data_IF_842992054415
#
_entry.id   IF_842992054415
#
_cell.length_a   1.000
_cell.length_b   1.000
_cell.length_c   1.000
_cell.angle_alpha   90.00
_cell.angle_beta   90.00
_cell.angle_gamma   90.00
#
_symmetry.space_group_name_H-M   'P 1'
#
loop_
_entity.id
_entity.type
_entity.pdbx_description
1 polymer ?
#
# COMPACT_ATOMS: atom_id res chain seq x y z
N UNK A 1 -39.57 16.14 -39.43
CA UNK A 1 -38.95 16.28 -40.33
C UNK A 1 -37.50 15.61 -40.23
N UNK A 2 -37.86 14.57 -41.10
CA UNK A 2 -36.61 13.08 -41.44
C UNK A 2 -35.29 13.70 -40.93
N UNK A 3 -33.56 13.33 -40.57
CA UNK A 3 -33.27 13.42 -41.46
C UNK A 3 -31.96 11.97 -40.96
N UNK A 4 -31.65 11.04 -41.34
CA UNK A 4 -30.97 10.15 -42.01
C UNK A 4 -29.35 10.68 -41.56
N UNK A 5 -28.65 9.57 -40.76
CA UNK A 5 -27.07 9.94 -41.35
C UNK A 5 -26.23 8.76 -41.28
N UNK A 6 -26.04 8.44 -42.19
CA UNK A 6 -25.33 7.92 -42.93
C UNK A 6 -23.70 6.46 -42.07
N UNK A 7 -23.94 5.54 -42.01
CA UNK A 7 -22.95 4.88 -41.92
C UNK A 7 -21.83 4.54 -42.63
N UNK A 8 -20.43 4.51 -42.13
CA UNK A 8 -19.37 4.28 -42.70
C UNK A 8 -18.45 3.42 -42.05
N UNK A 9 -19.02 2.51 -42.92
CA UNK A 9 -18.17 1.34 -42.51
C UNK A 9 -16.99 0.87 -43.41
N UNK A 10 -15.46 1.04 -42.93
CA UNK A 10 -14.27 1.01 -43.58
C UNK A 10 -13.81 -0.39 -42.87
N UNK A 11 -13.75 -1.43 -44.10
CA UNK A 11 -12.98 -2.78 -44.03
C UNK A 11 -11.29 -2.08 -44.40
N UNK A 12 -10.13 -2.70 -43.69
CA UNK A 12 -9.02 -3.21 -44.21
C UNK A 12 -8.19 -4.36 -44.22
N UNK A 13 -7.67 -5.02 -44.83
CA UNK A 13 -7.45 -5.91 -45.43
C UNK A 13 -6.46 -6.84 -44.51
N UNK A 14 -6.46 -8.29 -44.03
CA UNK A 14 -4.57 -8.77 -43.78
C UNK A 14 -4.41 -8.91 -44.96
N UNK A 15 -2.96 -8.61 -44.50
CA UNK A 15 -1.94 -9.18 -44.81
C UNK A 15 -0.65 -10.22 -44.31
N UNK A 16 -1.16 -11.46 -44.30
CA UNK A 16 -0.54 -12.58 -44.08
C UNK A 16 1.42 -12.09 -44.55
N UNK A 17 2.19 -12.65 -43.91
CA UNK A 17 3.30 -13.02 -44.72
C UNK A 17 4.10 -13.93 -43.99
N UNK A 18 3.83 -15.39 -44.48
CA UNK A 18 5.26 -16.50 -44.09
C UNK A 18 6.43 -16.01 -44.42
N UNK A 19 7.45 -16.50 -43.19
CA UNK A 19 9.05 -16.52 -43.72
C UNK A 19 8.93 -17.56 -42.56
N UNK A 20 9.74 -18.85 -43.68
CA UNK A 20 10.54 -19.86 -43.37
C UNK A 20 11.26 -19.89 -42.17
N UNK A 21 11.52 -21.19 -41.64
CA UNK A 21 12.55 -21.97 -40.68
C UNK A 21 13.98 -21.99 -41.62
N UNK A 22 14.97 -21.82 -41.14
CA UNK A 22 16.09 -22.13 -41.06
C UNK A 22 16.89 -22.94 -39.95
N UNK A 23 16.99 -24.18 -39.84
CA UNK A 23 17.99 -24.78 -38.98
C UNK A 23 19.47 -24.63 -39.54
N UNK A 24 20.30 -24.75 -38.45
CA UNK A 24 21.41 -24.81 -38.92
C UNK A 24 22.12 -25.27 -37.60
N UNK A 25 22.88 -26.66 -38.03
CA UNK A 25 23.42 -27.47 -37.34
C UNK A 25 24.56 -27.11 -36.99
N UNK A 26 25.82 -27.05 -35.88
CA UNK A 26 26.77 -27.01 -35.77
C UNK A 26 27.57 -27.90 -35.18
N UNK A 27 28.51 -28.29 -35.90
CA UNK A 27 29.45 -29.63 -35.63
C UNK A 27 30.71 -29.35 -34.07
N UNK A 28 30.91 -30.59 -33.35
CA UNK A 28 31.89 -30.06 -32.61
C UNK A 28 33.05 -30.46 -33.19
N UNK A 29 34.23 -29.65 -32.66
CA UNK A 29 35.64 -30.29 -33.08
C UNK A 29 36.48 -31.02 -32.04
N UNK A 30 36.45 -32.57 -32.47
CA UNK A 30 37.68 -33.15 -31.32
C UNK A 30 39.10 -32.53 -31.09
N UNK A 31 39.41 -32.30 -29.77
CA UNK A 31 40.91 -31.68 -29.54
C UNK A 31 41.24 -33.05 -29.06
N UNK A 32 42.43 -32.86 -29.75
CA UNK A 32 43.38 -34.22 -29.40
C UNK A 32 44.36 -33.91 -28.59
N UNK A 33 44.72 -34.36 -27.70
CA UNK A 33 46.06 -34.63 -26.02
C UNK A 33 47.39 -34.40 -26.59
N UNK A 34 48.28 -33.16 -25.99
CA UNK A 34 49.51 -33.28 -26.42
C UNK A 34 49.91 -33.14 -25.13
N UNK A 35 50.94 -34.17 -24.39
CA UNK A 35 51.00 -33.85 -23.08
C UNK A 35 52.75 -33.28 -23.60
N UNK A 36 53.12 -32.27 -22.18
CA UNK A 36 54.54 -31.34 -22.37
C UNK A 36 54.57 -30.73 -20.84
N UNK A 37 54.97 -31.47 -19.72
CA UNK A 37 56.12 -31.23 -18.59
C UNK A 37 55.73 -29.61 -18.28
N UNK A 38 55.68 -30.00 -16.94
CA UNK A 38 56.76 -29.27 -15.63
C UNK A 38 57.10 -27.78 -16.04
N UNK A 39 56.23 -26.98 -15.52
CA UNK A 39 57.17 -25.32 -14.31
C UNK A 39 56.29 -25.52 -13.25
N UNK A 40 56.94 -25.27 -12.31
CA UNK A 40 56.10 -25.11 -10.60
C UNK A 40 55.97 -23.32 -10.72
N UNK A 41 54.59 -23.32 -10.83
CA UNK A 41 53.99 -22.16 -10.58
C UNK A 41 54.03 -21.96 -9.17
N UNK A 42 54.85 -20.94 -8.36
CA UNK A 42 54.45 -20.14 -6.83
C UNK A 42 53.04 -20.08 -6.63
N UNK A 43 52.22 -20.66 -5.79
CA UNK A 43 50.80 -20.21 -5.12
C UNK A 43 50.74 -19.18 -4.59
N UNK A 44 50.25 -18.13 -5.34
CA UNK A 44 50.08 -16.84 -4.73
C UNK A 44 48.27 -16.95 -4.38
N UNK A 45 48.07 -17.01 -3.45
CA UNK A 45 47.33 -17.02 -2.61
C UNK A 45 46.42 -15.92 -3.12
N UNK A 46 44.97 -15.89 -3.59
CA UNK A 46 43.92 -15.45 -3.72
C UNK A 46 44.40 -14.16 -2.65
N UNK A 47 44.54 -13.03 -3.53
CA UNK A 47 43.79 -11.69 -2.84
C UNK A 47 42.84 -11.47 -1.89
N UNK A 48 42.07 -11.45 -1.13
CA UNK A 48 41.01 -11.01 -0.48
C UNK A 48 40.56 -9.96 -0.52
N UNK A 49 39.87 -9.32 -1.66
CA UNK A 49 39.37 -8.37 -2.25
C UNK A 49 38.64 -7.10 -1.42
N UNK A 50 39.00 -6.25 -0.55
CA UNK A 50 38.59 -6.04 0.71
C UNK A 50 37.06 -5.48 0.19
N UNK A 51 36.04 -5.79 0.44
CA UNK A 51 34.81 -5.77 0.62
C UNK A 51 34.24 -4.06 -0.06
N UNK A 52 33.69 -3.71 -0.86
CA UNK A 52 33.61 -2.35 -1.56
C UNK A 52 32.76 -1.43 -0.06
N UNK A 53 33.09 -0.49 0.16
CA UNK A 53 32.64 0.05 1.09
C UNK A 53 31.29 0.52 0.99
N UNK A 54 30.32 -0.06 2.15
CA UNK A 54 28.55 0.08 2.08
C UNK A 54 28.57 1.39 1.65
N UNK A 55 27.33 1.92 0.45
CA UNK A 55 26.77 3.23 0.17
C UNK A 55 26.54 3.70 1.27
N UNK A 56 27.44 4.73 1.87
CA UNK A 56 26.36 5.60 2.61
C UNK A 56 24.91 6.07 2.45
N UNK A 57 24.72 5.38 3.18
CA UNK A 57 23.00 5.70 3.19
C UNK A 57 22.58 6.67 3.89
N UNK A 58 21.61 7.96 2.99
CA UNK A 58 21.12 8.75 3.87
C UNK A 58 20.16 8.68 5.00
N UNK A 59 20.97 9.32 6.01
CA UNK A 59 20.02 8.95 7.68
C UNK A 59 19.11 10.56 7.47
N UNK A 60 17.64 10.18 7.75
CA UNK A 60 16.54 10.97 8.01
C UNK A 60 16.75 11.68 9.49
N UNK A 61 17.04 12.63 10.05
CA UNK A 61 16.46 13.30 11.15
C UNK A 61 15.05 14.29 11.30
N UNK A 62 14.56 14.70 12.52
CA UNK A 62 14.02 15.88 12.51
C UNK A 62 14.45 17.19 11.86
N UNK A 63 15.81 17.03 11.65
CA UNK A 63 16.05 18.67 11.49
C UNK A 63 16.04 18.55 9.37
N UNK A 64 16.24 17.16 8.85
CA UNK A 64 16.17 16.94 7.44
C UNK A 64 14.91 17.40 7.32
N UNK A 65 15.42 18.63 5.84
CA UNK A 65 14.03 19.29 5.19
C UNK A 65 13.08 18.48 4.22
N UNK A 66 11.96 18.91 3.64
CA UNK A 66 11.30 18.33 3.30
C UNK A 66 11.61 18.17 1.85
N UNK A 67 12.57 18.89 1.37
CA UNK A 67 13.31 18.63 -0.43
C UNK A 67 13.75 17.92 -0.12
N UNK A 68 14.63 17.71 0.88
CA UNK A 68 16.18 16.76 0.79
C UNK A 68 15.44 15.44 0.47
N UNK A 69 13.85 15.23 2.03
CA UNK A 69 13.50 13.71 1.44
C UNK A 69 12.72 13.85 0.27
N UNK A 70 12.41 14.66 -0.58
CA UNK A 70 11.91 14.03 -1.83
C UNK A 70 13.13 14.17 -2.82
N UNK A 71 14.19 14.53 -2.51
CA UNK A 71 15.32 13.97 -3.07
C UNK A 71 16.33 12.67 -2.98
N UNK A 72 15.48 12.23 -1.48
CA UNK A 72 16.33 10.40 -1.84
C UNK A 72 16.39 9.92 -2.74
N UNK A 73 17.58 9.52 -3.16
CA UNK A 73 17.78 8.38 -4.20
C UNK A 73 16.69 7.50 -4.35
N UNK A 74 16.73 6.71 -3.19
CA UNK A 74 15.56 5.52 -3.00
C UNK A 74 13.87 5.56 -3.38
N UNK A 75 13.60 7.14 -3.01
CA UNK A 75 12.33 7.36 -3.41
C UNK A 75 12.26 8.25 -4.67
N UNK A 76 13.57 7.76 -5.86
CA UNK A 76 13.15 8.29 -7.42
C UNK A 76 11.93 7.97 -7.88
N UNK A 77 11.15 8.95 -8.62
CA UNK A 77 9.68 9.11 -8.96
C UNK A 77 8.70 8.85 -7.52
N UNK A 78 8.66 9.04 -6.73
CA UNK A 78 7.81 9.12 -5.86
C UNK A 78 7.99 9.90 -4.24
N UNK A 79 8.92 10.67 -4.24
CA UNK A 79 9.31 11.10 -3.11
C UNK A 79 8.68 12.29 -2.73
N UNK A 80 7.84 13.07 -3.63
CA UNK A 80 6.59 13.95 -3.61
C UNK A 80 5.18 13.43 -2.27
N UNK A 81 5.49 11.81 -2.40
CA UNK A 81 4.42 11.15 -1.82
C UNK A 81 4.93 10.48 -0.43
N UNK A 82 5.89 10.96 -0.04
CA UNK A 82 6.20 10.44 0.92
C UNK A 82 5.45 11.59 2.16
N UNK A 83 5.70 12.86 2.23
CA UNK A 83 5.09 13.63 2.86
C UNK A 83 3.76 14.72 2.50
N UNK A 84 2.83 14.38 3.40
CA UNK A 84 1.34 15.27 2.69
C UNK A 84 1.66 16.58 1.99
N UNK A 85 1.70 17.03 0.83
CA UNK A 85 1.77 18.05 0.05
C UNK A 85 0.69 19.02 -0.22
N UNK A 86 -0.50 18.55 -0.30
CA UNK A 86 -1.55 19.25 -1.28
C UNK A 86 -2.65 20.09 0.11
N UNK A 87 -2.55 21.48 -0.27
CA UNK A 87 -3.22 22.43 0.58
C UNK A 87 -2.74 23.05 1.40
N UNK A 88 -2.00 22.22 2.28
CA UNK A 88 -0.98 22.75 3.66
C UNK A 88 0.06 23.65 3.81
N UNK A 89 0.03 24.92 2.83
CA UNK A 89 1.22 25.14 2.64
C UNK A 89 2.75 24.32 2.77
N UNK A 90 3.12 23.48 1.72
CA UNK A 90 4.38 23.21 1.55
C UNK A 90 5.23 24.18 1.45
N UNK A 91 6.12 23.94 2.37
CA UNK A 91 7.49 24.50 1.85
C UNK A 91 8.75 23.65 1.64
N UNK A 92 9.09 24.28 0.89
CA UNK A 92 11.02 23.07 0.55
C UNK A 92 11.58 23.24 1.57
N UNK A 93 11.99 24.11 2.29
CA UNK A 93 12.53 24.15 3.24
C UNK A 93 12.20 23.54 4.79
N UNK A 94 10.65 23.43 4.97
CA UNK A 94 10.12 22.61 6.34
C UNK A 94 11.13 21.86 6.67
N UNK A 95 11.63 21.72 8.06
CA UNK A 95 11.98 20.48 8.64
C UNK A 95 11.03 19.44 8.66
N UNK A 96 11.41 18.07 8.80
CA UNK A 96 10.77 17.37 9.81
C UNK A 96 9.80 17.37 11.21
N UNK A 97 10.83 18.31 11.55
CA UNK A 97 10.35 18.20 13.15
C UNK A 97 9.31 19.67 12.87
N UNK A 98 9.13 20.15 12.13
CA UNK A 98 7.90 20.47 11.68
C UNK A 98 6.32 19.53 10.93
N UNK A 99 6.50 18.53 10.62
CA UNK A 99 5.47 17.28 10.22
C UNK A 99 4.15 17.46 10.86
N UNK A 100 4.29 17.56 12.72
CA UNK A 100 2.60 17.93 13.04
C UNK A 100 2.03 18.92 12.45
N UNK A 101 2.63 20.42 12.20
CA UNK A 101 2.08 21.88 11.89
C UNK A 101 1.20 21.09 10.13
N UNK A 102 2.10 19.98 9.29
CA UNK A 102 1.46 20.26 8.08
C UNK A 102 0.12 18.96 7.98
N UNK A 103 -0.26 18.40 9.01
CA UNK A 103 -0.85 17.87 9.04
C UNK A 103 -2.20 17.95 10.44
N UNK A 104 -2.84 19.11 10.36
CA UNK A 104 -4.04 19.60 11.03
C UNK A 104 -5.11 18.03 11.91
N UNK A 105 -5.32 17.30 11.22
CA UNK A 105 -6.38 16.17 11.78
C UNK A 105 -5.46 15.18 12.71
N UNK A 106 -4.32 15.47 12.51
CA UNK A 106 -3.01 13.96 12.85
C UNK A 106 -2.41 14.88 14.59
N UNK A 107 -3.20 15.27 15.25
CA UNK A 107 -2.07 15.68 16.22
C UNK A 107 -1.01 15.11 17.26
N UNK A 108 -1.62 13.68 17.05
CA UNK A 108 -0.11 13.03 17.45
C UNK A 108 1.27 11.99 16.66
N UNK A 109 1.28 13.32 15.79
CA UNK A 109 2.39 13.05 14.38
C UNK A 109 3.17 13.54 15.59
N UNK A 110 4.80 12.49 15.49
CA UNK A 110 5.89 12.62 16.53
C UNK A 110 7.01 12.73 15.17
N UNK A 111 7.69 13.57 15.29
CA UNK A 111 9.08 13.70 14.22
C UNK A 111 9.83 12.91 14.32
N UNK A 112 9.78 12.25 15.45
CA UNK A 112 11.16 11.36 15.55
C UNK A 112 10.42 9.91 15.02
N UNK A 113 9.30 9.35 15.43
CA UNK A 113 8.77 8.62 14.36
C UNK A 113 8.61 8.42 13.06
N UNK A 114 8.20 9.73 12.26
CA UNK A 114 8.26 10.09 11.06
C UNK A 114 9.54 10.04 10.72
N UNK A 115 11.01 10.45 11.63
CA UNK A 115 12.51 9.97 10.55
C UNK A 115 12.82 8.86 10.91
N UNK A 116 11.89 7.83 11.62
CA UNK A 116 12.41 6.36 11.95
C UNK A 116 11.76 5.37 11.07
N UNK A 117 10.40 5.86 10.46
CA UNK A 117 9.55 5.77 9.34
C UNK A 117 10.35 5.58 8.28
N UNK A 118 10.92 6.86 7.58
CA UNK A 118 11.81 7.14 6.42
C UNK A 118 12.36 6.37 6.27
N UNK A 119 13.47 6.48 7.33
CA UNK A 119 15.01 6.04 7.69
C UNK A 119 14.61 3.95 7.11
N UNK A 120 13.40 3.74 7.66
CA UNK A 120 13.17 1.99 7.42
C UNK A 120 12.30 1.89 5.99
N UNK A 121 11.68 2.99 5.56
CA UNK A 121 11.37 2.76 4.17
C UNK A 121 12.90 2.89 3.14
N UNK A 122 13.77 3.84 3.62
CA UNK A 122 14.45 3.30 2.70
C UNK A 122 15.61 2.30 2.38
N UNK A 123 15.77 1.32 3.90
CA UNK A 123 16.23 -0.14 3.95
C UNK A 123 15.36 -0.44 3.75
N UNK A 124 14.47 -0.94 3.24
CA UNK A 124 13.12 -1.81 2.52
C UNK A 124 13.40 -1.48 1.22
N UNK A 125 13.80 0.07 0.58
CA UNK A 125 13.51 0.29 -0.80
C UNK A 125 15.07 -0.41 -1.26
N UNK A 126 16.49 -0.48 -0.44
CA UNK A 126 17.51 -1.22 -0.97
C UNK A 126 17.37 -2.24 -1.08
N UNK A 127 16.71 -3.07 0.58
CA UNK A 127 16.61 -4.65 0.09
C UNK A 127 15.45 -5.03 -0.58
N UNK A 128 14.44 -4.37 -1.68
CA UNK A 128 13.44 -4.87 -2.65
C UNK A 128 12.13 -5.54 -1.22
N UNK A 129 12.23 -5.15 -0.68
CA UNK A 129 11.05 -4.75 0.58
C UNK A 129 9.84 -4.06 0.08
N UNK A 130 10.45 -3.18 -0.33
CA UNK A 130 9.29 -1.91 -0.81
C UNK A 130 9.30 -1.52 -2.37
N UNK A 131 8.49 -1.11 -2.48
CA UNK A 131 8.44 -0.55 -4.59
C UNK A 131 7.04 0.45 -4.55
N UNK A 132 7.14 1.32 -5.50
CA UNK A 132 6.48 1.99 -5.95
C UNK A 132 5.34 1.75 -6.81
N UNK A 133 4.25 1.67 -7.21
CA UNK A 133 3.35 1.47 -8.54
C UNK A 133 3.10 2.63 -8.58
N UNK A 134 2.90 3.52 -9.77
CA UNK A 134 2.09 4.56 -10.19
C UNK A 134 0.66 3.97 -10.89
N UNK A 135 -0.29 4.36 -10.56
CA UNK A 135 -1.63 3.70 -11.34
C UNK A 135 -2.34 5.27 -12.19
N UNK A 136 -1.65 5.82 -12.27
CA UNK A 136 -2.38 7.27 -12.92
C UNK A 136 -1.66 8.59 -12.25
N UNK A 137 -2.17 9.61 -13.05
CA UNK A 137 -1.63 10.78 -12.15
C UNK A 137 -2.17 11.29 -10.87
N UNK A 138 -0.65 11.22 -9.97
CA UNK A 138 -1.13 11.43 -8.49
C UNK A 138 -1.87 10.36 -7.88
N UNK A 139 -1.85 8.80 -8.46
CA UNK A 139 -2.63 8.03 -7.75
C UNK A 139 -1.66 6.66 -7.67
N UNK A 140 -1.37 6.09 -6.81
CA UNK A 140 0.01 5.00 -7.21
C UNK A 140 -0.41 3.84 -5.56
N UNK A 141 0.51 2.84 -5.57
CA UNK A 141 0.50 2.11 -4.60
C UNK A 141 1.85 2.32 -4.28
N UNK A 142 2.18 2.25 -2.92
CA UNK A 142 3.51 1.99 -2.08
C UNK A 142 3.31 0.37 -1.54
N UNK A 143 3.91 -0.60 -1.98
CA UNK A 143 3.64 -2.21 -1.86
C UNK A 143 5.14 -2.30 -0.88
N UNK A 144 4.63 -2.89 0.66
CA UNK A 144 5.23 -3.59 1.38
C UNK A 144 5.72 -5.13 1.24
N UNK A 145 6.03 -5.66 0.79
CA UNK A 145 6.29 -6.81 0.73
C UNK A 145 6.06 -8.11 2.29
N UNK A 146 5.22 -8.88 2.02
CA UNK A 146 5.36 -9.60 2.95
C UNK A 146 5.67 -11.15 2.66
N UNK A 147 5.56 -12.40 2.79
CA UNK A 147 5.57 -14.10 2.65
C UNK A 147 4.93 -13.78 0.86
N UNK A 148 5.62 -14.30 -0.16
CA UNK A 148 4.94 -14.77 -1.38
C UNK A 148 3.61 -15.65 -1.20
N UNK A 149 2.74 -15.56 -1.81
CA UNK A 149 1.59 -15.98 -1.90
C UNK A 149 0.58 -15.75 -0.50
N UNK A 150 1.11 -14.96 -0.01
CA UNK A 150 0.37 -14.35 1.38
C UNK A 150 -0.57 -13.20 1.06
N UNK A 151 -1.84 -13.16 1.36
CA UNK A 151 -2.95 -12.34 0.81
C UNK A 151 -2.70 -10.64 1.55
N UNK A 152 -3.57 -9.84 0.78
CA UNK A 152 -2.89 -8.41 0.87
C UNK A 152 -3.85 -7.75 1.49
N UNK A 153 -3.77 -6.70 2.32
CA UNK A 153 -3.90 -5.63 2.87
C UNK A 153 -3.85 -4.22 2.03
N UNK A 154 -5.07 -3.50 1.72
CA UNK A 154 -4.71 -2.29 1.08
C UNK A 154 -5.21 -0.67 1.99
N UNK A 155 -3.96 -0.23 2.99
CA UNK A 155 -4.44 0.70 3.35
C UNK A 155 -4.45 1.95 3.21
N UNK A 156 -5.61 3.03 3.60
CA UNK A 156 -5.85 4.01 2.93
C UNK A 156 -5.77 5.22 4.01
N UNK A 157 -4.73 5.96 4.12
CA UNK A 157 -4.87 6.99 4.98
C UNK A 157 -5.40 8.22 5.39
N UNK A 158 -5.92 8.86 6.51
CA UNK A 158 -6.85 9.80 6.60
C UNK A 158 -6.21 11.06 5.90
N UNK A 159 -6.69 12.11 6.31
CA UNK A 159 -6.52 13.34 5.79
C UNK A 159 -7.65 14.18 6.05
N UNK A 160 -8.87 14.15 5.94
CA UNK A 160 -10.27 15.04 5.40
C UNK A 160 -10.31 14.40 3.78
N UNK A 161 -9.75 13.99 2.96
CA UNK A 161 -9.67 14.16 1.52
C UNK A 161 -9.02 15.42 0.95
N UNK A 162 -8.27 16.30 2.22
CA UNK A 162 -7.57 17.69 1.54
C UNK A 162 -6.33 17.19 1.35
N UNK A 163 -5.70 15.92 2.12
CA UNK A 163 -4.24 15.08 2.03
C UNK A 163 -4.54 13.84 2.47
N UNK A 164 -3.13 13.41 2.23
CA UNK A 164 -3.03 11.93 2.17
C UNK A 164 -1.85 11.69 3.16
N UNK A 165 -2.35 11.00 4.84
CA UNK A 165 -1.14 10.97 6.02
C UNK A 165 -0.66 9.98 6.24
N UNK A 166 -0.01 9.53 4.76
CA UNK A 166 0.61 8.14 5.09
C UNK A 166 2.09 7.81 5.71
N UNK A 167 2.33 9.31 6.06
CA UNK A 167 3.88 9.13 7.00
C UNK A 167 3.25 8.54 8.08
N UNK A 168 2.22 9.23 9.00
CA UNK A 168 1.19 9.08 10.01
C UNK A 168 0.49 7.31 10.26
N UNK A 169 0.05 7.10 9.12
CA UNK A 169 -1.35 6.25 9.35
C UNK A 169 -1.42 5.01 8.33
N UNK A 170 -0.42 5.34 6.92
CA UNK A 170 -0.12 4.27 6.15
C UNK A 170 0.88 3.42 6.26
N UNK A 171 2.20 4.27 6.38
CA UNK A 171 3.47 3.43 5.70
C UNK A 171 3.76 2.51 7.23
N UNK A 172 3.79 3.60 8.32
CA UNK A 172 3.97 2.30 9.78
C UNK A 172 3.01 1.06 9.65
N UNK A 173 2.09 1.57 9.56
CA UNK A 173 0.80 0.09 9.93
C UNK A 173 1.60 -0.60 8.53
N UNK A 174 1.47 -0.49 7.00
CA UNK A 174 1.94 -1.40 6.03
C UNK A 174 3.43 -2.26 6.39
N UNK A 175 4.46 -1.43 6.94
CA UNK A 175 5.59 -2.59 7.45
C UNK A 175 5.25 -3.08 8.70
N UNK A 176 4.63 -2.53 9.62
CA UNK A 176 3.95 -3.76 10.59
C UNK A 176 2.66 -5.09 10.16
N UNK A 177 2.21 -4.77 9.68
CA UNK A 177 1.76 -6.10 8.36
C UNK A 177 2.86 -6.63 7.69
N UNK A 178 3.53 -6.29 6.88
CA UNK A 178 4.38 -6.64 5.88
C UNK A 178 5.32 -7.25 7.25
N UNK A 179 5.97 -6.83 8.38
CA UNK A 179 6.74 -7.76 8.83
C UNK A 179 6.12 -9.14 9.38
N UNK A 180 4.56 -9.21 10.04
CA UNK A 180 3.94 -10.15 10.06
C UNK A 180 3.57 -11.29 9.02
N UNK A 181 4.45 -10.79 7.50
CA UNK A 181 3.91 -11.69 6.48
C UNK A 181 3.13 -11.64 5.60
N UNK A 182 2.34 -10.53 5.81
CA UNK A 182 1.32 -10.00 4.99
C UNK A 182 2.02 -8.66 3.89
N UNK A 183 1.25 -9.30 2.86
CA UNK A 183 1.49 -8.32 2.06
C UNK A 183 0.78 -6.82 2.00
N UNK A 184 1.34 -5.55 2.05
CA UNK A 184 0.26 -4.38 2.45
C UNK A 184 1.20 -3.10 1.31
N UNK A 185 -0.32 -2.78 0.98
CA UNK A 185 -0.19 -1.69 0.09
C UNK A 185 -0.67 -0.58 0.57
N UNK A 186 -0.40 0.38 0.88
CA UNK A 186 -0.11 2.21 0.84
C UNK A 186 -0.56 2.69 -0.58
N UNK A 187 -2.42 3.27 -0.33
CA UNK A 187 -2.69 3.83 -1.53
C UNK A 187 -2.76 5.47 -1.51
N UNK A 188 -1.81 5.97 -2.57
CA UNK A 188 -1.79 7.17 -2.31
C UNK A 188 -2.55 7.33 -3.35
N UNK A 189 -3.81 8.79 -2.99
CA UNK A 189 -4.99 8.51 -3.54
C UNK A 189 -5.45 10.35 -4.18
N UNK A 190 -5.90 10.46 -4.95
CA UNK A 190 -6.33 12.11 -5.36
C UNK A 190 -7.25 12.30 -4.37
N UNK A 191 -6.51 13.81 -3.58
CA UNK A 191 -7.82 14.72 -3.24
C UNK A 191 -8.89 15.19 -3.37
N UNK A 192 -9.27 15.84 -2.83
CA UNK A 192 -10.99 16.70 -3.38
C UNK A 192 -11.88 16.06 -3.30
N UNK A 193 -12.11 14.95 -2.58
CA UNK A 193 -13.64 14.80 -2.34
C UNK A 193 -13.54 12.77 -2.06
N UNK A 194 -14.48 12.52 -1.16
CA UNK A 194 -14.76 11.10 -1.06
C UNK A 194 -14.71 10.16 -2.34
N UNK A 195 -15.39 10.71 -3.40
CA UNK A 195 -16.45 9.77 -4.42
C UNK A 195 -14.47 9.62 -5.63
N UNK A 196 -13.85 10.86 -6.16
CA UNK A 196 -12.65 10.91 -6.19
C UNK A 196 -11.80 9.67 -5.84
N UNK A 197 -11.29 9.45 -4.56
CA UNK A 197 -10.96 9.11 -3.27
C UNK A 197 -11.40 7.36 -3.80
N UNK A 198 -12.33 7.33 -3.19
CA UNK A 198 -13.19 5.70 -4.02
C UNK A 198 -12.82 5.29 -5.35
N UNK A 199 -12.98 6.02 -5.32
CA UNK A 199 -12.84 5.30 -7.62
C UNK A 199 -11.23 5.08 -7.35
N UNK A 200 -10.31 5.82 -7.09
CA UNK A 200 -8.80 5.48 -6.32
C UNK A 200 -8.72 4.41 -6.02
N UNK A 201 -9.04 4.50 -4.87
CA UNK A 201 -9.13 2.84 -3.73
C UNK A 201 -9.72 1.88 -5.02
N UNK A 202 -10.78 2.00 -5.47
CA UNK A 202 -11.21 1.11 -6.58
C UNK A 202 -10.11 0.23 -8.16
N UNK A 203 -9.68 1.47 -8.30
CA UNK A 203 -8.36 1.27 -9.32
C UNK A 203 -7.26 0.36 -8.49
N UNK A 204 -6.94 0.93 -7.32
CA UNK A 204 -5.62 0.47 -6.47
C UNK A 204 -5.93 -1.45 -6.21
N UNK A 205 -7.21 -1.46 -5.93
CA UNK A 205 -7.78 -3.29 -5.62
C UNK A 205 -7.58 -3.59 -7.12
N UNK A 206 -8.21 -3.33 -8.12
CA UNK A 206 -7.95 -3.71 -9.76
C UNK A 206 -6.35 -3.81 -9.99
N UNK A 207 -5.66 -3.11 -9.66
CA UNK A 207 -4.29 -3.00 -10.41
C UNK A 207 -3.51 -3.97 -9.50
N UNK A 208 -3.70 -4.38 -7.72
CA UNK A 208 -3.14 -5.44 -7.43
C UNK A 208 -3.56 -6.52 -8.09
N UNK A 209 -5.15 -7.09 -8.12
CA UNK A 209 -5.57 -8.28 -8.80
C UNK A 209 -4.73 -8.66 -10.30
N UNK A 210 -4.31 -7.29 -11.33
CA UNK A 210 -3.74 -7.45 -12.65
C UNK A 210 -2.70 -8.31 -12.19
N UNK A 211 -1.84 -7.97 -11.20
CA UNK A 211 -0.46 -8.03 -11.11
C UNK A 211 0.12 -9.25 -9.59
N UNK A 212 -1.07 -9.85 -9.27
CA UNK A 212 -0.94 -10.30 -8.27
C UNK A 212 0.01 -11.73 -8.58
N UNK A 213 0.18 -12.37 -9.62
CA UNK A 213 0.40 -13.54 -9.92
C UNK A 213 2.03 -12.78 -10.48
N UNK A 214 2.59 -11.52 -10.54
CA UNK A 214 3.89 -11.37 -10.98
C UNK A 214 4.39 -11.10 -9.26
N UNK A 215 3.45 -10.32 -8.44
CA UNK A 215 3.75 -10.41 -7.10
C UNK A 215 3.91 -11.35 -6.40
N UNK A 216 3.62 -12.24 -6.51
CA UNK A 216 3.23 -13.68 -6.04
C UNK A 216 1.94 -12.85 -4.35
N UNK A 217 0.90 -12.47 -4.93
CA UNK A 217 0.00 -12.18 -3.96
C UNK A 217 -1.18 -12.68 -3.52
N UNK A 218 -1.71 -13.49 -2.93
CA UNK A 218 -2.99 -13.92 -3.02
C UNK A 218 -3.93 -13.13 -2.75
N UNK A 219 -5.19 -13.09 -3.37
CA UNK A 219 -6.25 -12.40 -3.76
C UNK A 219 -7.72 -12.63 -3.07
N UNK A 220 -7.27 -13.78 -2.67
CA UNK A 220 -8.48 -14.57 -2.31
C UNK A 220 -9.12 -13.93 -1.28
N UNK A 221 -8.21 -13.28 0.12
CA UNK A 221 -9.09 -13.56 1.01
C UNK A 221 -8.44 -12.25 1.51
N UNK A 222 -7.95 -10.76 1.01
CA UNK A 222 -7.89 -9.97 0.81
C UNK A 222 -8.32 -8.45 1.92
N UNK A 223 -7.79 -7.94 2.68
CA UNK A 223 -8.55 -6.67 3.27
C UNK A 223 -8.07 -5.04 2.92
N UNK A 224 -9.52 -4.44 3.35
CA UNK A 224 -9.18 -3.28 3.21
C UNK A 224 -9.27 -2.07 4.62
N UNK A 225 -8.16 -1.30 4.98
CA UNK A 225 -7.75 -1.08 5.98
C UNK A 225 -7.94 0.62 6.05
N UNK A 226 -8.31 1.63 6.64
CA UNK A 226 -8.51 3.27 6.41
C UNK A 226 -8.35 3.55 7.87
N UNK A 227 -7.98 4.90 7.71
CA UNK A 227 -8.15 5.21 9.13
C UNK A 227 -8.77 6.91 8.63
N UNK A 228 -10.14 7.61 9.21
CA UNK A 228 -10.45 9.03 9.36
C UNK A 228 -11.18 8.58 7.63
N UNK A 229 -10.87 9.42 7.08
CA UNK A 229 -11.56 9.84 5.38
C UNK A 229 -10.83 8.46 4.68
N UNK A 230 -9.63 7.66 5.25
CA UNK A 230 -9.78 6.57 4.57
C UNK A 230 -10.32 5.38 5.12
N UNK A 231 -11.18 5.40 6.04
CA UNK A 231 -11.54 4.72 7.12
C UNK A 231 -13.37 4.75 5.84
N UNK A 232 -13.55 5.78 5.67
CA UNK A 232 -14.49 5.49 4.84
C UNK A 232 -15.01 5.38 3.75
N UNK A 233 -13.36 5.39 2.44
CA UNK A 233 -13.18 4.79 2.00
C UNK A 233 -13.58 3.20 1.62
N UNK A 234 -12.38 2.70 2.66
CA UNK A 234 -12.12 1.22 3.25
C UNK A 234 -13.93 0.80 3.73
N UNK A 235 -14.99 1.25 4.49
CA UNK A 235 -16.02 1.08 4.63
C UNK A 235 -16.76 1.51 3.24
N UNK A 236 -16.82 2.28 2.46
CA UNK A 236 -18.08 2.05 1.45
C UNK A 236 -17.07 1.37 0.08
N UNK A 237 -16.22 1.40 -0.12
CA UNK A 237 -15.85 0.12 -0.71
C UNK A 237 -15.97 -1.47 -0.30
N UNK A 238 -16.13 -1.57 1.10
CA UNK A 238 -16.78 -2.88 1.41
C UNK A 238 -18.28 -3.04 1.40
N UNK A 239 -18.88 -1.76 1.43
CA UNK A 239 -20.57 -2.07 1.56
C UNK A 239 -20.99 -2.24 0.09
N UNK A 240 -20.56 -1.12 -1.11
CA UNK A 240 -20.97 -1.30 -2.28
C UNK A 240 -19.99 -2.32 -3.29
N UNK A 241 -18.50 -2.05 -3.44
CA UNK A 241 -17.78 -2.98 -4.07
C UNK A 241 -17.10 -2.06 -5.02
N UNK A 242 -16.25 -1.86 -5.78
CA UNK A 242 -15.49 -1.92 -6.80
C UNK A 242 -16.53 -1.20 -8.14
N UNK A 243 -17.15 -2.03 -8.35
CA UNK A 243 -18.17 -1.65 -9.67
C UNK A 243 -18.99 -0.12 -9.02
N UNK A 244 -19.49 -0.01 -8.20
CA UNK A 244 -19.90 1.01 -7.52
C UNK A 244 -19.52 2.21 -8.09
N UNK A 245 -18.25 2.24 -7.88
CA UNK A 245 -17.32 3.19 -8.50
C UNK A 245 -16.69 3.92 -9.38
N UNK A 246 -16.43 2.43 -10.04
CA UNK A 246 -15.89 2.07 -11.52
C UNK A 246 -16.61 1.14 -12.04
N UNK A 247 -17.41 1.24 -12.79
CA UNK A 247 -18.61 0.46 -13.20
C UNK A 247 -17.79 -0.94 -14.62
N UNK A 248 -16.73 -0.79 -14.87
CA UNK A 248 -15.99 -1.15 -15.79
C UNK A 248 -15.07 -2.32 -15.08
N UNK A 249 -14.55 -2.49 -13.18
CA UNK A 249 -14.21 -2.82 -12.60
C UNK A 249 -15.54 -3.51 -11.57
N UNK A 250 -14.50 -5.14 -11.70
CA UNK A 250 -15.55 -5.92 -10.86
C UNK A 250 -14.82 -6.91 -10.26
N UNK A 251 -14.24 -6.81 -8.91
CA UNK A 251 -13.46 -7.49 -7.89
C UNK A 251 -14.56 -7.97 -7.08
N UNK A 252 -14.04 -9.45 -6.78
CA UNK A 252 -14.76 -10.02 -5.24
C UNK A 252 -14.54 -8.70 -3.85
N UNK A 253 -15.50 -8.95 -2.99
CA UNK A 253 -15.39 -8.02 -1.84
C UNK A 253 -14.60 -8.60 -0.73
N UNK A 254 -13.45 -7.91 -0.18
CA UNK A 254 -13.06 -7.85 0.91
C UNK A 254 -13.09 -9.00 1.59
N UNK A 255 -12.34 -9.92 2.27
CA UNK A 255 -12.74 -10.65 3.30
C UNK A 255 -13.21 -10.01 4.65
N UNK A 256 -12.49 -8.55 5.40
CA UNK A 256 -12.54 -8.09 6.34
C UNK A 256 -11.99 -6.49 5.87
N UNK A 257 -12.55 -5.59 6.50
CA UNK A 257 -12.32 -3.95 6.72
C UNK A 257 -12.16 -4.00 8.39
N UNK A 258 -10.87 -3.03 7.73
CA UNK A 258 -10.51 -2.47 9.65
C UNK A 258 -10.81 -0.85 9.44
N UNK A 259 -11.65 -0.41 10.37
CA UNK A 259 -11.47 0.98 10.51
C UNK A 259 -11.14 1.68 11.71
N UNK A 260 -10.24 2.88 11.35
CA UNK A 260 -9.88 3.49 12.82
C UNK A 260 -11.07 4.63 12.51
N UNK A 261 -11.64 5.09 13.29
CA UNK A 261 -12.32 6.69 13.67
C UNK A 261 -12.63 6.92 12.39
N UNK A 262 -13.64 6.39 12.17
CA UNK A 262 -14.50 7.05 11.10
C UNK A 262 -16.16 7.37 11.95
N UNK A 263 -16.77 8.36 11.20
CA UNK A 263 -18.58 8.64 11.59
C UNK A 263 -19.33 7.74 10.22
N UNK A 264 -18.22 7.16 9.47
CA UNK A 264 -19.51 6.69 7.85
C UNK A 264 -20.53 5.70 8.69
N UNK A 265 -21.26 6.15 8.32
CA UNK A 265 -22.51 5.46 8.67
C UNK A 265 -23.56 4.38 7.90
N UNK A 266 -23.14 4.52 6.52
CA UNK A 266 -23.55 3.76 5.58
C UNK A 266 -23.29 2.40 5.38
N UNK A 267 -24.43 1.07 5.38
CA UNK A 267 -23.71 -0.28 5.09
C UNK A 267 -24.75 -1.09 4.41
N UNK A 268 -24.69 -1.99 4.19
CA UNK A 268 -25.56 -3.16 3.02
C UNK A 268 -25.49 -4.82 4.26
N UNK A 269 -26.42 -5.31 3.67
CA UNK A 269 -26.45 -6.63 4.22
C UNK A 269 -25.22 -7.70 3.81
N UNK A 270 -24.45 -6.75 2.88
CA UNK A 270 -23.34 -7.40 2.61
C UNK A 270 -21.69 -6.75 2.53
N UNK A 271 -21.80 -6.14 3.77
CA UNK A 271 -20.57 -5.51 4.21
C UNK A 271 -19.51 -6.93 4.86
N UNK A 272 -18.72 -6.64 4.52
CA UNK A 272 -17.65 -7.99 5.14
C UNK A 272 -17.32 -7.51 6.52
N UNK A 273 -17.03 -8.80 7.47
CA UNK A 273 -16.56 -8.82 8.49
C UNK A 273 -15.84 -7.38 8.87
N UNK A 274 -15.91 -6.54 10.25
CA UNK A 274 -15.91 -5.46 10.02
C UNK A 274 -14.95 -5.19 11.51
N UNK A 275 -14.18 -5.10 11.68
CA UNK A 275 -12.73 -4.36 12.95
C UNK A 275 -13.03 -2.91 13.37
N UNK A 276 -13.13 -2.46 14.09
CA UNK A 276 -13.76 -1.08 14.34
C UNK A 276 -12.48 -0.51 15.98
N UNK A 277 -11.69 0.44 15.27
CA UNK A 277 -11.27 1.01 16.44
C UNK A 277 -11.27 3.19 16.79
N UNK A 278 -11.55 3.57 17.87
CA UNK A 278 -11.68 4.59 18.00
C UNK A 278 -11.25 5.17 19.31
N UNK A 279 -10.73 6.44 19.46
CA UNK A 279 -10.76 6.92 20.90
C UNK A 279 -11.83 7.42 21.89
N UNK A 280 -11.47 7.21 22.95
CA UNK A 280 -12.73 7.64 23.81
C UNK A 280 -13.04 9.00 23.89
N UNK A 281 -12.13 10.16 23.51
CA UNK A 281 -12.23 11.82 23.60
C UNK A 281 -12.10 12.11 21.86
N UNK A 282 -11.97 11.50 20.85
CA UNK A 282 -12.17 11.80 19.55
C UNK A 282 -12.98 12.90 19.59
N UNK A 283 -12.80 14.11 19.44
CA UNK A 283 -14.11 15.04 19.09
C UNK A 283 -13.97 14.96 17.44
N UNK A 284 -13.65 14.57 16.77
CA UNK A 284 -13.97 14.80 15.00
C UNK A 284 -14.55 13.48 14.76
N UNK A 285 -14.68 12.29 15.26
CA UNK A 285 -15.22 11.20 15.33
C UNK A 285 -15.57 10.60 16.54
N UNK A 286 -16.89 10.26 16.50
CA UNK A 286 -17.15 10.08 17.92
C UNK A 286 -17.27 8.15 18.09
N UNK A 287 -16.45 8.18 19.32
CA UNK A 287 -16.66 6.28 19.81
C UNK A 287 -18.32 6.40 19.57
N UNK A 288 -19.53 6.69 19.78
CA UNK A 288 -20.96 6.43 19.99
C UNK A 288 -21.43 6.50 18.18
N UNK A 289 -21.05 6.82 17.02
CA UNK A 289 -20.90 6.77 16.37
C UNK A 289 -20.54 5.03 15.24
N UNK A 290 -19.32 5.18 15.76
CA UNK A 290 -18.68 3.71 15.41
C UNK A 290 -19.13 2.79 16.23
N UNK A 291 -19.93 2.83 17.35
CA UNK A 291 -20.23 1.69 18.29
C UNK A 291 -21.76 1.51 17.82
N UNK A 292 -22.61 2.74 17.16
CA UNK A 292 -23.96 2.16 16.79
C UNK A 292 -23.65 1.68 14.84
N UNK A 293 -22.98 1.94 14.29
CA UNK A 293 -22.02 1.12 13.16
C UNK A 293 -21.84 -0.39 13.19
N UNK A 294 -21.22 -0.63 14.41
CA UNK A 294 -21.30 -2.35 14.70
C UNK A 294 -22.31 -2.83 14.88
N UNK A 295 -23.41 -1.93 15.73
CA UNK A 295 -24.49 -2.42 16.15
C UNK A 295 -25.22 -3.02 15.40
N UNK A 296 -25.25 -1.92 14.35
CA UNK A 296 -26.32 -1.71 12.88
C UNK A 296 -25.55 -3.51 12.25
N UNK A 297 -24.34 -3.43 11.79
CA UNK A 297 -23.70 -4.91 11.15
C UNK A 297 -24.31 -5.96 11.78
N UNK A 298 -23.83 -5.82 13.36
CA UNK A 298 -24.40 -7.21 14.35
C UNK A 298 -25.65 -7.82 14.11
N UNK A 299 -26.67 -6.94 13.97
CA UNK A 299 -28.28 -6.58 13.70
C UNK A 299 -28.43 -7.14 12.17
N UNK A 300 -27.79 -7.08 11.54
CA UNK A 300 -27.72 -7.51 9.77
C UNK A 300 -27.34 -8.62 9.55
N UNK A 301 -26.24 -9.69 11.12
CA UNK A 301 -26.01 -10.78 11.38
C UNK A 301 -24.05 -10.67 10.68
N UNK A 302 -24.16 -9.63 10.62
CA UNK A 302 -22.16 -9.61 10.09
C UNK A 302 -21.39 -9.22 11.31
N UNK A 303 -20.81 -10.13 11.08
CA UNK A 303 -19.35 -10.10 12.54
C UNK A 303 -18.77 -8.89 12.62
N UNK A 304 -18.58 -8.29 13.60
CA UNK A 304 -18.31 -6.86 13.86
C UNK A 304 -18.23 -6.39 15.12
N UNK A 305 -16.62 -5.79 14.96
CA UNK A 305 -16.12 -5.71 16.46
C UNK A 305 -15.66 -3.80 16.77
N UNK A 306 -16.02 -3.33 17.76
CA UNK A 306 -15.52 -2.33 18.21
C UNK A 306 -15.00 -2.10 19.67
N UNK A 307 -13.49 -1.55 19.17
CA UNK A 307 -12.46 -1.24 20.31
C UNK A 307 -12.92 0.55 20.66
N UNK A 308 -12.74 0.89 21.88
CA UNK A 308 -12.70 2.20 21.82
C UNK A 308 -11.80 2.33 23.49
N UNK A 309 -10.85 3.27 23.40
CA UNK A 309 -9.22 3.42 23.95
C UNK A 309 -9.50 5.17 24.83
N UNK A 310 -9.60 4.41 25.98
CA UNK A 310 -9.62 5.60 26.93
C UNK A 310 -8.88 7.19 26.57
N UNK A 311 -8.84 8.21 26.89
CA UNK A 311 -7.74 9.00 27.06
C UNK A 311 -6.87 9.28 25.84
N UNK A 312 -7.56 8.83 24.44
CA UNK A 312 -7.05 8.99 22.82
C UNK A 312 -7.99 10.01 21.88
N UNK A 313 -7.53 10.45 21.55
CA UNK A 313 -8.00 11.75 20.64
C UNK A 313 -7.97 11.14 19.31
N UNK A 314 -8.57 11.95 17.92
CA UNK A 314 -8.87 11.55 17.08
C UNK A 314 -7.30 11.14 16.47
N UNK A 315 -6.42 10.49 15.04
CA UNK A 315 -5.79 10.53 14.49
C UNK A 315 -4.77 10.21 15.08
N UNK A 316 -4.75 8.65 15.83
CA UNK A 316 -3.64 8.52 16.77
C UNK A 316 -2.71 7.40 16.05
N UNK A 317 -2.94 6.66 15.20
CA UNK A 317 -1.92 6.11 13.99
C UNK A 317 -1.83 4.88 14.28
N UNK A 318 -0.63 4.50 14.85
CA UNK A 318 -0.11 3.28 15.43
C UNK A 318 -0.44 2.85 17.09
N UNK A 319 -0.88 4.23 17.50
CA UNK A 319 -1.63 4.25 18.86
C UNK A 319 -0.31 4.26 19.98
N UNK A 320 1.29 4.43 19.21
CA UNK A 320 2.23 4.38 19.86
C UNK A 320 2.30 4.87 21.32
N UNK A 321 2.97 4.22 22.23
CA UNK A 321 3.02 5.21 23.88
C UNK A 321 1.48 5.62 24.37
N UNK A 322 0.75 4.98 23.58
CA UNK A 322 -0.92 5.45 24.31
C UNK A 322 -1.30 3.88 24.46
N UNK A 323 -3.16 4.19 25.35
CA UNK A 323 -3.43 3.39 25.60
C UNK A 323 -4.11 2.07 23.83
N UNK A 324 -3.92 2.60 22.84
CA UNK A 324 -4.40 2.11 21.59
C UNK A 324 -2.80 1.07 20.81
N UNK A 325 -2.21 1.35 22.13
CA UNK A 325 -0.66 0.46 21.16
C UNK A 325 -1.18 -1.26 21.17
N UNK A 326 -0.49 -1.44 19.89
CA UNK A 326 -0.56 -2.45 19.25
C UNK A 326 -2.05 -3.43 18.71
N UNK A 327 -2.89 -1.94 18.64
CA UNK A 327 -4.43 -2.50 18.78
C UNK A 327 -4.40 -3.52 17.34
N UNK A 328 -2.95 -3.12 16.35
CA UNK A 328 -3.28 -3.36 14.68
C UNK A 328 -3.13 -5.36 15.19
N UNK A 329 -2.42 -5.56 16.20
CA UNK A 329 -2.34 -7.05 16.33
C UNK A 329 -3.80 -7.86 16.55
N UNK A 330 -4.92 -7.20 17.11
CA UNK A 330 -5.87 -7.32 17.38
C UNK A 330 -6.64 -7.45 15.74
N UNK A 331 -6.49 -6.38 15.35
CA UNK A 331 -7.16 -6.54 13.80
C UNK A 331 -6.66 -7.59 12.42
N UNK A 332 -5.80 -7.85 12.96
CA UNK A 332 -4.66 -8.79 12.29
C UNK A 332 -5.24 -10.23 12.63
N UNK A 333 -5.60 -10.26 13.74
CA UNK A 333 -6.20 -11.77 14.15
C UNK A 333 -7.99 -11.60 14.29
N UNK A 334 -8.63 -10.73 13.95
CA UNK A 334 -9.69 -10.62 13.55
C UNK A 334 -9.67 -11.06 11.59
N UNK A 335 -8.82 -10.13 11.51
CA UNK A 335 -8.68 -10.61 9.16
C UNK A 335 -7.94 -12.12 9.72
N UNK A 336 -7.49 -12.84 9.93
CA UNK A 336 -6.97 -14.07 9.96
C UNK A 336 -8.31 -15.27 10.34
N UNK A 337 -9.50 -14.44 10.86
CA UNK A 337 -10.56 -15.88 11.16
C UNK A 337 -11.43 -15.58 9.91
N UNK A 338 -10.73 -15.01 8.63
CA UNK A 338 -11.71 -15.38 7.28
C UNK A 338 -10.90 -15.46 6.02
N UNK A 339 -9.47 -15.35 6.32
CA UNK A 339 -8.27 -16.03 5.56
C UNK A 339 -9.05 -17.67 5.19
N UNK A 340 -9.26 -18.05 4.23
CA UNK A 340 -9.69 -19.60 3.91
C UNK A 340 -8.04 -20.00 4.54
N UNK A 341 -7.80 -20.97 5.27
CA UNK A 341 -6.76 -22.17 5.35
C UNK A 341 -6.69 -23.15 3.91
N UNK A 342 -5.67 -22.61 3.14
CA UNK A 342 -5.56 -23.44 2.06
C UNK A 342 -5.53 -24.80 2.42
N UNK A 343 -6.54 -26.13 1.81
CA UNK A 343 -6.52 -27.21 2.97
C UNK A 343 -5.60 -28.12 1.53
N UNK A 344 -5.06 -27.60 0.53
CA UNK A 344 -4.08 -28.49 -0.69
C UNK A 344 -3.05 -28.47 0.06
N UNK A 345 -2.37 -29.23 0.87
CA UNK A 345 -1.58 -29.85 1.21
C UNK A 345 -1.34 -31.59 0.48
#
# INVERSE_FOLDING_TARGET
MKKTFLLMIVASACVATEMACMSCEAKDPVVQADAKRGETHIDTAPSIATPAPEPVRPKVTTETTWSEIVAISQFKGFGQYILARERIGYKPHMKLADVAKTLPFHRNVDANQAADCINKMIERVDVGRMSYHSIGQDVGLFFFRGRPGAPFAIISAGGGFYYVGSIHEGFPLAMALSDLGYNAFVLQYRTGGFQIACKDLARGIDYVFKHADEWKVDTADYSLWGASAGAEMAAALGSHGTRHYVPSIVRPRPAAVILCYTEHADYTRHDPPTYAVVGADDRVTKASAMRRRVANLKAAGIDAEVHVYPNLVHGFGMGIGTTAEGWHIGAVKFWEKYIKKDHSK
#
